data_IF_372417022739
#
_entry.id   IF_372417022739
#
_cell.length_a   1.000
_cell.length_b   1.000
_cell.length_c   1.000
_cell.angle_alpha   90.00
_cell.angle_beta   90.00
_cell.angle_gamma   90.00
#
_symmetry.space_group_name_H-M   'P 1'
#
loop_
_entity.id
_entity.type
_entity.pdbx_description
1 polymer ?
#
# COMPACT_ATOMS: atom_id res chain seq x y z
N UNK A 1 24.84 -12.09 -9.92
CA UNK A 1 24.12 -12.74 -8.55
C UNK A 1 23.33 -13.61 -9.28
N UNK A 2 23.12 -14.93 -8.91
CA UNK A 2 22.89 -16.18 -9.23
C UNK A 2 21.31 -16.00 -8.25
N UNK A 3 20.07 -15.78 -8.36
CA UNK A 3 19.31 -15.50 -7.63
C UNK A 3 17.91 -16.45 -8.30
N UNK A 4 16.83 -16.95 -7.34
CA UNK A 4 16.19 -17.50 -7.54
C UNK A 4 14.92 -16.48 -7.31
N UNK A 5 13.60 -16.75 -8.01
CA UNK A 5 12.33 -16.18 -7.82
C UNK A 5 11.19 -17.29 -7.85
N UNK A 6 10.33 -17.81 -7.28
CA UNK A 6 9.28 -19.00 -7.48
C UNK A 6 8.46 -18.70 -5.96
N UNK A 7 7.25 -18.76 -7.13
CA UNK A 7 6.01 -18.59 -6.28
C UNK A 7 5.86 -20.27 -5.63
N UNK A 8 5.21 -19.81 -4.37
CA UNK A 8 5.21 -20.64 -3.27
C UNK A 8 3.80 -20.66 -2.77
N UNK A 9 3.16 -21.62 -2.69
CA UNK A 9 1.65 -21.91 -2.77
C UNK A 9 1.59 -21.81 -0.78
N UNK A 10 0.87 -21.03 -0.72
CA UNK A 10 0.64 -21.19 0.70
C UNK A 10 -1.11 -21.04 1.23
N UNK A 11 -1.45 -22.41 1.59
CA UNK A 11 -3.14 -22.24 1.75
C UNK A 11 -3.48 -21.64 3.42
N UNK A 12 -4.37 -21.07 3.31
CA UNK A 12 -4.79 -20.52 4.38
C UNK A 12 -4.60 -21.25 5.75
N UNK A 13 -4.98 -22.36 5.53
CA UNK A 13 -5.06 -23.57 6.66
C UNK A 13 -3.83 -23.75 6.77
N UNK A 14 -2.40 -23.63 5.93
CA UNK A 14 -1.20 -24.26 6.26
C UNK A 14 -0.43 -22.89 6.59
N UNK A 15 -1.00 -21.70 6.63
CA UNK A 15 -0.29 -20.12 7.44
C UNK A 15 0.66 -20.25 8.78
N UNK A 16 -0.23 -20.62 9.20
CA UNK A 16 0.82 -21.05 10.49
C UNK A 16 1.91 -22.11 11.14
N UNK A 17 2.30 -22.36 9.54
CA UNK A 17 3.24 -23.42 9.41
C UNK A 17 4.51 -22.28 8.69
N UNK A 18 4.25 -21.08 8.24
CA UNK A 18 4.95 -20.17 7.31
C UNK A 18 6.28 -20.17 7.31
N UNK A 19 6.79 -19.76 9.02
CA UNK A 19 7.99 -19.73 9.21
C UNK A 19 8.98 -21.00 8.99
N UNK A 20 8.46 -22.13 9.53
CA UNK A 20 8.66 -23.76 8.71
C UNK A 20 9.12 -23.28 7.67
N UNK A 21 7.71 -23.60 6.65
CA UNK A 21 7.67 -23.53 5.07
C UNK A 21 8.78 -22.72 4.50
N UNK A 22 8.94 -21.27 5.00
CA UNK A 22 10.19 -20.12 4.37
C UNK A 22 11.89 -20.32 5.20
N UNK A 23 12.02 -21.16 5.95
CA UNK A 23 13.19 -21.56 6.78
C UNK A 23 13.75 -22.37 6.22
N UNK A 24 12.97 -23.87 5.51
CA UNK A 24 13.43 -25.18 4.95
C UNK A 24 13.73 -24.80 3.90
N UNK A 25 13.91 -23.50 2.77
CA UNK A 25 14.21 -23.24 1.69
C UNK A 25 15.81 -22.49 1.50
N UNK A 26 15.85 -21.97 3.09
CA UNK A 26 17.14 -21.10 3.24
C UNK A 26 16.05 -19.63 2.09
N UNK A 27 15.02 -19.30 2.48
CA UNK A 27 15.08 -17.49 1.71
C UNK A 27 15.50 -16.55 2.43
N UNK A 28 15.96 -15.51 1.57
CA UNK A 28 16.26 -14.42 1.88
C UNK A 28 15.18 -13.06 1.89
N UNK A 29 14.53 -13.63 1.10
CA UNK A 29 13.10 -12.53 1.24
C UNK A 29 12.29 -12.90 0.66
N UNK A 30 10.93 -12.14 0.46
CA UNK A 30 9.65 -13.17 -0.25
C UNK A 30 8.26 -12.26 -0.26
N UNK A 31 7.68 -11.55 -0.95
CA UNK A 31 6.61 -11.14 -1.18
C UNK A 31 5.45 -11.88 -0.95
N UNK A 32 4.25 -10.91 -0.39
CA UNK A 32 3.20 -11.64 0.03
C UNK A 32 2.13 -11.19 -0.86
N UNK A 33 1.39 -12.29 -0.77
CA UNK A 33 -0.08 -11.32 -1.65
C UNK A 33 -1.88 -11.78 -1.07
N UNK A 34 -2.20 -11.79 -1.61
CA UNK A 34 -3.56 -12.13 -1.06
C UNK A 34 -3.56 -13.55 -0.57
N UNK A 35 -4.52 -13.86 0.21
CA UNK A 35 -5.12 -13.39 1.25
C UNK A 35 -4.40 -13.27 2.18
N UNK A 36 -2.59 -12.82 2.38
CA UNK A 36 -2.04 -12.77 3.47
C UNK A 36 -1.34 -11.72 3.44
N UNK A 37 -1.09 -10.84 2.92
CA UNK A 37 -0.92 -9.32 3.18
C UNK A 37 -1.17 -9.05 4.90
N UNK A 38 -2.47 -9.13 5.50
CA UNK A 38 -2.58 -8.73 7.04
C UNK A 38 -2.10 -9.85 7.86
N UNK A 39 -2.43 -10.96 7.29
CA UNK A 39 -2.17 -12.24 7.99
C UNK A 39 -0.50 -12.60 8.38
N UNK A 40 0.22 -12.47 7.56
CA UNK A 40 1.74 -12.41 7.77
C UNK A 40 2.27 -11.58 8.82
N UNK A 41 1.51 -10.26 9.66
CA UNK A 41 2.51 -9.50 10.25
C UNK A 41 2.71 -10.01 11.69
N UNK A 42 1.87 -10.85 12.47
CA UNK A 42 1.71 -11.71 13.79
C UNK A 42 3.29 -12.27 13.84
N UNK A 43 3.80 -13.09 12.56
CA UNK A 43 4.98 -13.72 12.12
C UNK A 43 5.92 -13.10 11.83
N UNK A 44 5.82 -11.66 11.79
CA UNK A 44 7.08 -10.42 11.26
C UNK A 44 8.03 -10.47 13.02
N UNK A 45 9.29 -9.66 13.03
CA UNK A 45 10.06 -10.01 14.53
C UNK A 45 10.13 -7.78 14.20
N UNK A 46 9.86 -7.55 13.11
CA UNK A 46 9.81 -6.19 12.64
C UNK A 46 9.29 -5.34 12.23
N UNK A 47 8.70 -4.44 11.82
CA UNK A 47 7.81 -4.19 10.59
C UNK A 47 7.84 -2.43 10.70
N UNK A 48 8.02 -2.24 9.10
CA UNK A 48 8.43 -0.87 8.80
C UNK A 48 7.13 0.22 8.99
N UNK A 49 7.36 1.58 9.56
CA UNK A 49 6.38 2.34 9.63
C UNK A 49 5.31 2.36 8.76
N UNK A 50 5.76 2.13 7.28
CA UNK A 50 5.02 2.49 6.36
C UNK A 50 4.02 1.15 6.53
N UNK A 51 4.52 0.21 5.69
CA UNK A 51 3.73 -0.87 6.61
C UNK A 51 3.12 -1.24 8.02
N UNK A 52 2.75 -0.73 8.73
CA UNK A 52 2.39 -0.34 9.94
C UNK A 52 0.83 0.34 9.48
N UNK A 53 1.12 1.83 8.82
CA UNK A 53 0.41 2.81 8.61
C UNK A 53 -0.85 1.99 7.72
N UNK A 54 -0.13 1.29 7.33
CA UNK A 54 -1.32 0.67 5.79
C UNK A 54 -1.70 -0.33 6.50
N UNK A 55 -1.39 -1.02 7.60
CA UNK A 55 -2.02 -2.68 8.29
C UNK A 55 -1.43 -3.38 7.26
N UNK A 56 -0.90 -3.65 5.88
CA UNK A 56 -0.25 -5.03 5.49
C UNK A 56 0.76 -5.02 4.94
N UNK A 57 1.71 -5.79 4.64
CA UNK A 57 3.12 -6.30 4.10
C UNK A 57 3.05 -7.07 3.17
N UNK A 58 3.79 -6.49 2.08
CA UNK A 58 3.48 -7.36 0.92
C UNK A 58 4.83 -7.20 0.56
N UNK A 59 5.92 -6.93 1.01
CA UNK A 59 7.69 -7.93 1.12
C UNK A 59 8.05 -8.05 2.33
N UNK A 60 8.92 -9.11 2.62
CA UNK A 60 9.69 -9.58 3.55
C UNK A 60 10.95 -9.22 3.42
N UNK A 61 12.05 -9.41 4.39
CA UNK A 61 13.03 -9.43 4.32
C UNK A 61 13.63 -9.99 5.18
N UNK A 62 14.49 -11.17 4.97
CA UNK A 62 15.09 -12.57 5.87
C UNK A 62 16.20 -11.95 6.04
N UNK A 63 16.85 -11.24 7.40
CA UNK A 63 18.20 -10.78 8.03
C UNK A 63 18.45 -11.22 9.21
N UNK A 64 19.65 -12.22 9.13
CA UNK A 64 20.05 -12.77 10.68
C UNK A 64 18.89 -13.77 10.91
N UNK A 65 18.13 -14.49 10.48
CA UNK A 65 17.05 -14.76 10.97
C UNK A 65 16.28 -14.59 11.37
N UNK A 66 15.95 -12.76 11.05
CA UNK A 66 14.74 -12.26 11.78
C UNK A 66 14.15 -11.93 10.30
N UNK A 67 12.65 -11.21 10.42
CA UNK A 67 11.67 -11.30 9.45
C UNK A 67 11.05 -9.50 9.40
N UNK A 68 12.01 -9.27 8.69
CA UNK A 68 11.00 -7.42 8.22
C UNK A 68 10.19 -7.39 7.15
N UNK A 69 9.14 -6.86 7.80
CA UNK A 69 8.13 -6.72 6.80
C UNK A 69 7.71 -5.22 6.38
N UNK A 70 7.76 -5.19 5.25
CA UNK A 70 7.85 -3.39 4.16
C UNK A 70 6.24 -4.02 3.72
N UNK A 71 6.20 -2.87 3.14
CA UNK A 71 4.69 -2.77 2.26
C UNK A 71 5.69 -1.48 0.76
N UNK A 72 5.84 -1.90 -0.35
CA UNK A 72 6.43 -1.27 -1.23
C UNK A 72 5.11 -0.28 -2.22
N UNK A 73 4.16 -1.05 -2.48
CA UNK A 73 3.35 -0.83 -3.26
C UNK A 73 2.92 0.63 -3.49
N UNK A 74 2.68 1.42 -2.23
CA UNK A 74 2.38 2.83 -2.46
C UNK A 74 3.41 3.69 -2.63
N UNK A 75 4.44 3.39 -2.29
CA UNK A 75 6.18 4.04 -3.21
C UNK A 75 6.07 3.76 -4.46
N UNK A 76 5.84 2.19 -4.78
CA UNK A 76 5.74 1.64 -6.86
C UNK A 76 5.13 3.08 -7.49
N UNK A 77 4.13 2.88 -6.91
CA UNK A 77 2.92 4.15 -7.75
C UNK A 77 3.15 5.34 -7.70
N UNK A 78 4.33 5.98 -6.50
CA UNK A 78 4.26 7.31 -6.38
C UNK A 78 5.75 7.51 -7.83
N UNK A 79 6.74 6.74 -7.39
CA UNK A 79 7.72 6.71 -8.52
C UNK A 79 7.66 6.17 -9.61
N UNK A 80 6.29 5.49 -10.15
CA UNK A 80 6.14 5.91 -11.73
C UNK A 80 5.00 6.88 -11.91
N UNK A 81 4.46 7.26 -11.26
CA UNK A 81 3.86 8.64 -11.54
C UNK A 81 4.52 9.76 -11.95
N UNK A 82 5.72 10.10 -10.97
CA UNK A 82 7.04 10.79 -11.14
C UNK A 82 7.88 10.82 -12.25
N UNK A 83 7.82 9.59 -13.14
CA UNK A 83 8.48 9.28 -14.14
C UNK A 83 7.55 9.76 -15.54
N UNK A 84 6.07 9.99 -15.01
CA UNK A 84 5.25 10.42 -16.16
C UNK A 84 4.50 11.86 -16.11
N UNK A 85 4.74 12.12 -15.15
CA UNK A 85 4.06 13.43 -14.47
C UNK A 85 4.98 14.85 -13.98
N UNK A 86 5.50 15.62 -14.80
CA UNK A 86 5.98 16.53 -14.44
C UNK A 86 5.51 17.64 -13.40
N UNK A 87 6.27 18.29 -12.57
CA UNK A 87 5.44 19.16 -11.55
C UNK A 87 4.97 18.43 -10.29
N UNK A 88 4.89 16.77 -10.11
CA UNK A 88 3.46 16.68 -9.40
C UNK A 88 3.60 16.99 -7.44
N UNK A 89 4.82 17.80 -7.52
CA UNK A 89 4.92 18.85 -6.30
C UNK A 89 3.98 19.70 -6.07
N UNK A 90 3.19 20.57 -6.98
CA UNK A 90 2.27 21.45 -7.09
C UNK A 90 1.04 20.98 -7.49
N UNK A 91 0.70 19.40 -7.66
CA UNK A 91 -0.55 19.47 -8.37
C UNK A 91 -1.38 19.13 -7.37
N UNK A 92 -2.75 19.29 -7.88
CA UNK A 92 -4.35 19.01 -6.84
C UNK A 92 -4.85 18.07 -6.89
N UNK A 93 -4.09 16.46 -6.31
CA UNK A 93 -4.58 15.57 -6.22
C UNK A 93 -5.98 14.44 -5.77
N UNK A 94 -6.97 14.15 -6.52
CA UNK A 94 -7.62 13.33 -6.43
C UNK A 94 -7.42 11.95 -6.18
N UNK A 95 -7.93 10.96 -4.68
CA UNK A 95 -7.55 10.05 -4.52
C UNK A 95 -9.13 8.98 -4.15
N UNK A 96 -9.60 7.94 -5.19
CA UNK A 96 -10.37 7.83 -4.92
C UNK A 96 -10.64 6.28 -4.48
N UNK A 97 -11.35 6.13 -3.49
CA UNK A 97 -11.55 4.74 -2.50
C UNK A 97 -10.45 4.93 -1.26
N UNK A 98 -10.73 4.32 -0.41
CA UNK A 98 -10.50 4.53 1.18
C UNK A 98 -9.78 3.55 1.76
N UNK A 99 -9.23 2.67 0.72
CA UNK A 99 -8.57 1.00 0.90
C UNK A 99 -7.29 1.01 1.33
N UNK A 100 -6.30 0.05 1.94
CA UNK A 100 -5.17 -0.04 2.21
C UNK A 100 -4.01 0.47 0.74
N UNK A 101 -4.48 0.00 -0.32
CA UNK A 101 -3.61 1.03 -1.33
C UNK A 101 -3.83 2.33 -1.15
N UNK A 102 -4.66 2.47 -1.11
CA UNK A 102 -5.40 4.28 -1.30
C UNK A 102 -4.39 4.94 0.06
N UNK A 103 -4.18 4.19 0.99
CA UNK A 103 -3.92 4.71 2.14
C UNK A 103 -1.84 4.62 2.27
N UNK A 104 -1.11 3.59 1.33
CA UNK A 104 -0.06 3.95 1.08
C UNK A 104 0.24 4.89 -0.12
N UNK A 105 -0.56 4.89 -1.01
CA UNK A 105 -0.55 5.74 -1.90
C UNK A 105 0.01 7.46 -1.20
N UNK A 106 -1.54 7.72 -0.54
CA UNK A 106 -1.62 9.10 0.49
C UNK A 106 -0.43 9.09 1.03
N UNK A 107 -0.06 8.26 1.33
CA UNK A 107 1.11 8.35 2.51
C UNK A 107 2.84 8.25 1.95
N UNK A 108 3.06 8.04 0.73
CA UNK A 108 3.92 8.63 -0.06
C UNK A 108 3.77 9.67 -0.65
N UNK A 109 2.68 10.13 -1.48
CA UNK A 109 1.81 11.43 -1.52
C UNK A 109 2.12 12.94 -0.87
N UNK A 110 1.77 12.55 0.37
CA UNK A 110 1.94 13.44 1.71
C UNK A 110 3.20 14.40 1.96
N UNK A 111 4.19 13.15 1.27
CA UNK A 111 5.78 13.65 1.80
C UNK A 111 6.57 14.35 0.70
N UNK A 112 5.80 14.57 -0.54
CA UNK A 112 6.32 15.26 -1.78
C UNK A 112 5.42 16.27 -2.61
N UNK A 113 3.56 16.29 -2.08
CA UNK A 113 2.75 17.21 -2.60
C UNK A 113 2.52 18.27 -1.45
N UNK A 114 2.71 19.47 -1.90
CA UNK A 114 2.42 20.68 -1.74
C UNK A 114 0.71 20.75 -0.92
N UNK A 115 0.40 20.98 -2.22
CA UNK A 115 -1.49 21.09 -1.92
C UNK A 115 -1.78 20.09 -0.80
N UNK A 116 -2.57 20.12 0.14
CA UNK A 116 -3.53 19.32 0.64
C UNK A 116 -4.13 17.95 -0.19
N UNK A 117 -3.74 16.70 0.03
CA UNK A 117 -4.48 15.94 -1.07
C UNK A 117 -5.98 15.77 -0.61
N UNK A 118 -6.62 15.47 -1.70
CA UNK A 118 -8.06 15.10 -1.89
C UNK A 118 -8.33 13.38 -1.55
N UNK A 119 -9.25 12.78 -1.21
CA UNK A 119 -9.59 11.26 -0.94
C UNK A 119 -11.40 11.51 -0.68
N UNK A 120 -11.60 10.50 -2.00
CA UNK A 120 -13.29 10.15 -1.96
C UNK A 120 -13.57 9.00 -1.67
N UNK A 121 -14.20 9.09 -0.88
CA UNK A 121 -15.17 7.56 -1.08
C UNK A 121 -16.55 7.56 -0.80
N UNK A 122 -17.20 6.48 -0.77
CA UNK A 122 -18.58 6.40 -0.99
C UNK A 122 -19.22 5.86 0.23
N UNK A 123 -18.10 5.76 1.46
CA UNK A 123 -18.71 5.22 2.69
C UNK A 123 -17.46 6.62 3.83
N UNK A 124 -18.10 7.39 3.98
CA UNK A 124 -17.49 8.26 5.12
C UNK A 124 -16.15 7.54 6.43
N UNK A 125 -17.34 6.47 6.98
CA UNK A 125 -17.07 5.99 8.00
C UNK A 125 -15.33 4.95 8.05
N UNK A 126 -15.17 4.75 6.44
CA UNK A 126 -14.05 4.32 5.81
C UNK A 126 -12.28 4.96 6.27
N UNK A 127 -13.05 6.22 6.77
CA UNK A 127 -11.62 7.08 6.90
C UNK A 127 -11.43 7.27 8.42
N UNK A 128 -12.68 6.41 9.37
CA UNK A 128 -12.25 6.69 11.05
C UNK A 128 -10.60 6.20 11.31
N UNK A 129 -10.07 5.26 10.41
CA UNK A 129 -8.92 4.79 10.71
C UNK A 129 -7.56 5.50 9.81
N UNK A 130 -8.18 6.86 9.59
CA UNK A 130 -6.59 7.27 8.79
C UNK A 130 -6.64 8.53 9.70
N UNK A 131 -5.16 8.53 10.04
CA UNK A 131 -4.38 9.42 10.61
C UNK A 131 -3.75 10.70 9.83
N UNK A 132 -3.79 10.58 8.41
CA UNK A 132 -3.47 11.32 7.81
C UNK A 132 -4.33 12.81 7.74
N UNK A 133 -3.59 14.05 7.57
CA UNK A 133 -4.15 15.44 7.50
C UNK A 133 -4.50 15.13 5.97
N UNK A 134 -5.73 15.57 5.41
CA UNK A 134 -6.29 15.20 4.14
C UNK A 134 -7.83 16.07 4.22
N UNK A 135 -8.05 16.16 3.20
CA UNK A 135 -9.54 16.30 2.72
C UNK A 135 -10.35 15.03 2.03
N UNK A 136 -11.48 14.87 3.21
CA UNK A 136 -12.66 13.39 2.77
C UNK A 136 -13.65 13.92 2.29
N UNK A 137 -13.91 13.35 1.54
CA UNK A 137 -14.65 13.71 0.46
C UNK A 137 -15.90 12.68 0.08
N UNK A 138 -17.11 12.45 -0.12
CA UNK A 138 -18.03 11.52 -0.74
C UNK A 138 -18.25 11.56 -2.20
N UNK A 139 -18.35 11.11 -3.09
CA UNK A 139 -18.04 10.53 -4.46
C UNK A 139 -19.08 12.02 -5.24
N UNK A 140 -20.29 11.81 -5.23
CA UNK A 140 -21.11 13.13 -5.48
C UNK A 140 -20.21 14.08 -5.21
N UNK A 141 -19.75 14.73 -4.57
CA UNK A 141 -18.48 16.05 -4.20
C UNK A 141 -17.65 16.17 -4.61
N UNK A 142 -16.97 14.89 -5.00
CA UNK A 142 -15.94 14.92 -5.98
C UNK A 142 -16.32 14.92 -7.36
N UNK A 143 -17.43 14.43 -7.89
CA UNK A 143 -17.90 14.31 -9.18
C UNK A 143 -17.87 16.19 -9.83
N UNK A 144 -18.56 17.02 -8.39
CA UNK A 144 -18.75 18.47 -9.16
C UNK A 144 -17.79 18.97 -8.74
N UNK A 145 -16.88 18.77 -8.75
CA UNK A 145 -15.36 19.67 -8.63
C UNK A 145 -14.67 18.60 -9.31
N UNK A 146 -14.66 17.90 -9.74
CA UNK A 146 -13.29 16.88 -10.50
C UNK A 146 -12.59 18.16 -11.84
N UNK A 147 -13.44 19.39 -12.03
CA UNK A 147 -11.92 20.34 -12.88
C UNK A 147 -11.19 21.02 -11.74
N UNK A 148 -11.39 20.76 -10.74
CA UNK A 148 -10.14 21.20 -9.20
C UNK A 148 -9.03 20.53 -9.18
N UNK A 149 -9.05 19.13 -10.32
CA UNK A 149 -8.04 18.11 -9.66
C UNK A 149 -6.90 18.32 -11.04
N UNK A 150 -5.96 18.20 -10.79
CA UNK A 150 -4.65 17.49 -12.05
C UNK A 150 -4.55 16.03 -12.58
N UNK A 151 -4.59 15.15 -11.02
CA UNK A 151 -4.09 13.83 -11.23
C UNK A 151 -5.65 13.25 -10.26
N UNK A 152 -6.22 12.48 -11.13
CA UNK A 152 -7.08 11.62 -10.64
C UNK A 152 -6.89 10.28 -10.66
N UNK A 153 -6.49 9.46 -8.99
CA UNK A 153 -6.09 8.16 -8.76
C UNK A 153 -7.16 7.50 -8.15
N UNK A 154 -7.47 6.34 -9.52
CA UNK A 154 -8.54 4.77 -8.80
C UNK A 154 -7.78 4.03 -8.05
N UNK A 155 -8.13 4.11 -7.18
CA UNK A 155 -7.92 2.47 -6.31
C UNK A 155 -8.32 1.61 -5.54
N UNK A 156 -9.96 1.85 -6.22
CA UNK A 156 -11.39 0.55 -6.30
C UNK A 156 -11.25 -0.32 -7.05
N UNK A 157 -11.76 -1.41 -6.29
CA UNK A 157 -12.11 -2.48 -7.54
C UNK A 157 -12.54 -2.32 -8.53
N UNK A 158 -13.11 -1.07 -8.75
CA UNK A 158 -14.24 -0.81 -9.90
C UNK A 158 -13.10 -0.50 -11.40
N UNK A 159 -13.61 -1.49 -12.25
CA UNK A 159 -12.82 -1.99 -13.66
C UNK A 159 -12.29 -2.74 -13.59
N UNK A 160 -11.82 -3.32 -12.66
CA UNK A 160 -11.26 -4.80 -12.82
C UNK A 160 -12.42 -6.36 -12.76
#
# INVERSE_FOLDING_TARGET
>A
LENTYEAINVPVNQFQDIKKIISEKSIDGFNVTIPHKERIIPYLDDINEQAKSVGAVNTVLVKDGKWIGYNTDGIGYVNGLKQIYEGIEDAYILILGAGGASKGIANELYKIVRPTLTVANRTMSRFNNWSLNNNKINLSHAESHLDEFDIIINTTPAGM
#
